data_IF_680141590548
#
_entry.id   IF_680141590548
#
_cell.length_a   1.000
_cell.length_b   1.000
_cell.length_c   1.000
_cell.angle_alpha   90.00
_cell.angle_beta   90.00
_cell.angle_gamma   90.00
#
_symmetry.space_group_name_H-M   'P 1'
#
loop_
_entity.id
_entity.type
_entity.pdbx_description
1 polymer ?
#
# COMPACT_ATOMS: atom_id res chain seq x y z
N UNK A 1 -42.07 8.71 19.45
CA UNK A 1 -40.61 9.22 19.69
C UNK A 1 -39.86 7.37 19.51
N UNK A 2 -38.94 7.86 18.60
CA UNK A 2 -38.12 8.02 18.86
C UNK A 2 -37.26 6.68 18.76
N UNK A 3 -36.38 5.87 17.93
CA UNK A 3 -34.96 5.74 17.18
C UNK A 3 -34.04 5.97 18.22
N UNK A 4 -33.58 4.85 18.03
CA UNK A 4 -32.20 4.19 17.11
C UNK A 4 -32.45 2.64 17.10
N UNK A 5 -32.27 2.37 16.08
CA UNK A 5 -31.36 0.78 15.30
C UNK A 5 -30.40 1.64 14.88
N UNK A 6 -29.03 1.40 15.02
CA UNK A 6 -28.01 1.41 14.08
C UNK A 6 -27.03 1.70 15.22
N UNK A 7 -25.94 0.38 15.46
CA UNK A 7 -24.37 0.32 15.74
C UNK A 7 -24.49 -0.63 16.12
N UNK A 8 -24.09 -1.81 15.10
CA UNK A 8 -23.27 -2.27 14.05
C UNK A 8 -21.87 -2.95 14.38
N UNK A 9 -22.05 -4.15 14.35
CA UNK A 9 -21.21 -4.90 14.07
C UNK A 9 -19.88 -5.24 14.39
N UNK A 10 -19.28 -4.83 15.50
CA UNK A 10 -17.83 -4.51 15.53
C UNK A 10 -17.19 -5.84 16.44
N UNK A 11 -18.21 -6.76 17.01
CA UNK A 11 -18.20 -7.64 18.05
C UNK A 11 -17.60 -9.15 17.52
N UNK A 12 -17.27 -9.74 16.19
CA UNK A 12 -17.33 -10.63 15.19
C UNK A 12 -15.76 -11.00 14.95
N UNK A 13 -14.95 -9.78 14.83
CA UNK A 13 -13.41 -10.49 14.32
C UNK A 13 -12.52 -10.21 15.53
N UNK A 14 -12.70 -10.98 16.56
CA UNK A 14 -11.56 -11.53 17.43
C UNK A 14 -11.27 -12.97 17.32
N UNK A 15 -11.56 -13.91 16.32
CA UNK A 15 -10.73 -15.07 16.86
C UNK A 15 -9.38 -14.80 16.39
N UNK A 16 -8.45 -13.95 17.12
CA UNK A 16 -6.81 -14.44 17.32
C UNK A 16 -6.79 -15.55 17.75
N UNK A 17 -6.93 -16.60 16.56
CA UNK A 17 -5.71 -18.16 16.47
C UNK A 17 -4.22 -17.49 16.68
N UNK A 18 -3.88 -17.67 17.93
CA UNK A 18 -2.33 -17.54 18.10
C UNK A 18 -2.01 -18.66 17.39
N UNK A 19 -1.00 -18.46 16.69
CA UNK A 19 0.25 -19.42 16.31
C UNK A 19 1.26 -19.22 17.43
N UNK A 20 1.98 -20.41 17.77
CA UNK A 20 2.65 -20.99 18.80
C UNK A 20 3.80 -20.05 18.76
N UNK A 21 4.67 -19.30 19.13
CA UNK A 21 5.74 -18.64 19.08
C UNK A 21 6.95 -20.03 18.59
N UNK A 22 7.35 -20.05 16.99
CA UNK A 22 8.36 -20.44 16.56
C UNK A 22 9.56 -20.27 16.73
N UNK A 23 10.61 -20.72 17.45
CA UNK A 23 12.42 -20.35 17.46
C UNK A 23 13.04 -20.38 15.83
N UNK A 24 13.02 -19.13 15.17
CA UNK A 24 13.05 -18.94 13.63
C UNK A 24 14.88 -19.63 13.24
N UNK A 25 14.27 -20.16 12.00
CA UNK A 25 16.11 -20.51 11.57
C UNK A 25 16.73 -19.05 11.17
N UNK A 26 17.91 -19.35 11.41
CA UNK A 26 18.67 -17.68 10.74
C UNK A 26 18.92 -17.29 9.96
N UNK A 27 17.69 -17.48 9.00
CA UNK A 27 17.50 -16.45 7.94
C UNK A 27 17.80 -14.62 8.14
N UNK A 28 18.58 -13.94 7.15
CA UNK A 28 18.79 -12.74 7.43
C UNK A 28 18.48 -11.66 6.18
N UNK A 29 17.61 -11.06 6.88
CA UNK A 29 16.53 -9.86 6.21
C UNK A 29 17.44 -8.49 6.00
N UNK A 30 17.09 -8.00 4.93
CA UNK A 30 17.62 -6.88 4.91
C UNK A 30 16.42 -5.83 4.96
N UNK A 31 16.38 -4.42 5.59
CA UNK A 31 15.33 -3.46 5.49
C UNK A 31 15.27 -3.19 4.05
N UNK A 32 14.21 -2.84 3.34
CA UNK A 32 14.29 -2.38 1.99
C UNK A 32 12.99 -1.31 2.19
N UNK A 33 13.29 -0.74 3.25
CA UNK A 33 12.22 0.74 2.82
C UNK A 33 13.27 1.84 2.89
N UNK A 34 14.36 1.75 2.95
CA UNK A 34 15.08 2.93 3.14
C UNK A 34 15.52 3.02 1.23
N UNK A 35 15.65 1.90 0.50
CA UNK A 35 15.07 1.46 -0.84
C UNK A 35 13.73 2.49 -1.30
N UNK A 36 12.80 2.32 -0.78
CA UNK A 36 12.05 3.06 -0.91
C UNK A 36 11.35 4.33 -0.56
N UNK A 37 11.73 4.77 0.23
CA UNK A 37 11.61 6.36 0.17
C UNK A 37 12.33 7.43 -1.01
N UNK A 38 12.94 7.19 -1.70
CA UNK A 38 13.66 7.81 -2.49
C UNK A 38 11.99 7.66 -3.70
N UNK A 39 11.66 9.61 -3.60
CA UNK A 39 10.71 9.41 -4.95
C UNK A 39 11.03 8.88 -6.25
N UNK A 40 9.58 8.58 -6.66
CA UNK A 40 10.09 8.45 -7.80
C UNK A 40 9.44 9.90 -8.86
N UNK A 41 10.62 10.39 -9.75
CA UNK A 41 10.39 11.48 -10.93
C UNK A 41 8.68 11.62 -11.49
N UNK A 42 9.45 10.26 -12.63
CA UNK A 42 8.29 9.83 -13.67
C UNK A 42 7.68 8.56 -13.64
N UNK A 43 6.40 8.72 -14.11
CA UNK A 43 5.86 7.01 -14.94
C UNK A 43 5.49 6.55 -13.68
N UNK A 44 5.18 5.31 -13.25
CA UNK A 44 4.96 4.39 -12.85
C UNK A 44 5.69 3.28 -11.89
N UNK A 45 5.67 2.75 -10.97
CA UNK A 45 6.31 1.74 -10.71
C UNK A 45 5.85 0.67 -9.73
N UNK A 46 5.63 -0.78 -9.88
CA UNK A 46 4.76 -1.47 -9.09
C UNK A 46 6.11 -2.76 -9.06
N UNK A 47 5.99 -3.05 -7.94
CA UNK A 47 7.16 -4.42 -6.98
C UNK A 47 6.33 -5.39 -6.41
N UNK A 48 6.85 -6.45 -6.60
CA UNK A 48 6.21 -7.99 -6.13
C UNK A 48 7.46 -7.90 -5.16
N UNK A 49 7.09 -8.01 -3.80
CA UNK A 49 8.33 -8.12 -2.63
C UNK A 49 7.55 -9.34 -1.67
N UNK A 50 8.59 -10.28 -1.64
CA UNK A 50 8.26 -11.12 -0.41
C UNK A 50 9.17 -10.72 0.31
N UNK A 51 8.65 -11.25 1.70
CA UNK A 51 9.08 -10.81 3.02
C UNK A 51 8.74 -10.77 4.62
N UNK A 52 8.62 -9.84 4.94
CA UNK A 52 8.11 -9.68 6.29
C UNK A 52 7.54 -7.71 6.41
N UNK A 53 6.66 -7.94 6.75
CA UNK A 53 6.14 -6.45 7.52
C UNK A 53 6.50 -6.39 8.81
N UNK A 54 6.48 -5.19 9.56
CA UNK A 54 6.32 -5.01 11.56
C UNK A 54 5.55 -3.75 11.09
N UNK A 55 4.36 -4.27 11.90
CA UNK A 55 3.50 -3.83 11.80
C UNK A 55 3.33 -3.13 13.32
N UNK A 56 2.86 -1.96 13.95
CA UNK A 56 2.79 -1.73 15.28
C UNK A 56 1.03 -1.05 15.51
N UNK A 57 0.69 -0.83 14.22
CA UNK A 57 -1.16 -0.38 14.64
C UNK A 57 -2.03 -0.58 13.49
N UNK A 58 -2.16 -2.13 12.68
CA UNK A 58 -2.47 -2.60 11.47
C UNK A 58 -1.67 -2.02 10.32
N UNK A 59 -1.24 -1.44 10.24
CA UNK A 59 -0.40 -0.67 9.20
C UNK A 59 1.09 -1.06 8.90
N UNK A 60 1.57 -1.44 7.28
CA UNK A 60 2.67 -1.40 7.51
C UNK A 60 3.46 -0.29 7.10
N UNK A 61 3.88 0.38 7.96
CA UNK A 61 4.79 1.57 7.80
C UNK A 61 6.10 2.20 7.56
N UNK A 62 5.86 1.49 6.45
CA UNK A 62 7.67 1.21 5.81
C UNK A 62 8.66 0.27 6.20
N UNK A 63 8.34 -0.50 7.29
CA UNK A 63 9.15 -1.22 7.82
C UNK A 63 9.25 -2.70 6.70
N UNK A 64 9.50 -2.73 6.11
CA UNK A 64 9.73 -3.75 4.94
C UNK A 64 10.92 -4.33 4.65
N UNK A 65 10.96 -5.39 5.34
CA UNK A 65 12.23 -6.55 5.10
C UNK A 65 12.00 -7.74 4.10
N UNK A 66 13.22 -7.55 3.26
CA UNK A 66 13.17 -8.90 2.39
C UNK A 66 14.22 -9.83 2.81
N UNK A 67 14.15 -10.74 2.87
CA UNK A 67 15.28 -12.10 2.64
C UNK A 67 16.27 -12.36 1.80
N UNK A 68 17.09 -11.73 2.49
CA UNK A 68 18.84 -12.36 1.63
C UNK A 68 18.44 -13.32 0.55
N UNK A 69 18.45 -13.01 -0.70
CA UNK A 69 18.29 -13.95 -1.68
C UNK A 69 19.69 -15.77 -1.59
N UNK A 70 20.93 -14.80 -0.83
CA UNK A 70 22.24 -16.14 -0.44
C UNK A 70 21.84 -16.91 0.58
N UNK A 71 20.50 -16.33 1.73
CA UNK A 71 20.67 -17.65 2.87
C UNK A 71 19.00 -17.96 2.05
N UNK A 72 18.72 -18.17 0.94
CA UNK A 72 17.57 -19.30 0.49
C UNK A 72 18.25 -20.37 -0.33
N UNK A 73 17.10 -21.55 -0.39
CA UNK A 73 17.36 -22.77 -0.97
C UNK A 73 17.43 -22.37 -2.35
N UNK A 74 18.22 -23.23 -3.33
CA UNK A 74 17.63 -23.32 -5.09
C UNK A 74 16.73 -22.61 -5.40
N UNK A 75 15.47 -23.31 -4.77
CA UNK A 75 13.68 -23.91 -4.98
C UNK A 75 13.68 -22.22 -4.88
N UNK A 76 13.80 -21.98 -3.40
CA UNK A 76 13.34 -20.63 -2.78
C UNK A 76 13.88 -19.15 -3.40
N UNK A 77 15.21 -19.42 -3.99
CA UNK A 77 15.64 -18.11 -5.03
C UNK A 77 14.76 -17.70 -6.09
N UNK A 78 14.29 -18.78 -6.77
CA UNK A 78 13.90 -18.85 -8.34
C UNK A 78 11.82 -18.31 -8.03
N UNK A 79 11.86 -18.42 -6.87
CA UNK A 79 10.68 -17.84 -6.66
C UNK A 79 10.43 -15.74 -6.84
N UNK A 80 11.58 -14.99 -7.16
CA UNK A 80 11.45 -13.81 -7.45
C UNK A 80 11.38 -13.29 -6.21
N UNK A 81 11.99 -13.04 -5.26
CA UNK A 81 11.91 -12.69 -4.03
C UNK A 81 11.78 -10.98 -4.11
N UNK A 82 11.90 -10.50 -5.23
CA UNK A 82 11.61 -8.74 -5.68
C UNK A 82 11.65 -9.11 -6.95
N UNK A 83 10.63 -8.63 -7.78
CA UNK A 83 10.48 -8.16 -9.44
C UNK A 83 9.94 -6.80 -9.14
N UNK A 84 10.06 -6.25 -9.95
CA UNK A 84 9.75 -4.42 -10.27
C UNK A 84 9.27 -4.17 -11.95
N UNK A 85 8.93 -3.36 -12.15
CA UNK A 85 8.14 -3.24 -13.56
C UNK A 85 8.21 -1.53 -13.51
N UNK A 86 8.44 -0.81 -14.28
CA UNK A 86 8.81 0.64 -13.96
C UNK A 86 8.01 0.83 -15.93
N UNK A 87 6.90 1.69 -15.46
CA UNK A 87 6.35 2.15 -16.67
C UNK A 87 6.34 3.80 -16.99
N UNK A 88 6.76 4.18 -18.43
CA UNK A 88 6.77 5.38 -18.56
C UNK A 88 5.16 5.50 -18.83
N UNK A 89 4.26 6.81 -18.18
CA UNK A 89 2.99 7.21 -18.43
C UNK A 89 2.14 8.08 -19.56
N UNK A 90 4.08 8.62 -20.65
CA UNK A 90 3.63 9.25 -21.77
C UNK A 90 3.68 8.39 -22.73
N UNK A 91 4.44 7.46 -22.74
CA UNK A 91 4.32 6.56 -23.92
C UNK A 91 4.23 4.78 -24.04
N UNK A 92 4.03 4.27 -22.44
CA UNK A 92 3.66 3.17 -21.74
C UNK A 92 4.54 2.28 -22.24
N UNK A 93 5.78 2.58 -22.35
CA UNK A 93 7.08 1.86 -22.76
C UNK A 93 7.69 1.78 -21.62
N UNK A 94 7.78 -0.10 -20.72
CA UNK A 94 7.67 -0.11 -19.69
C UNK A 94 9.21 -1.40 -19.16
N UNK A 95 9.71 -1.47 -18.22
CA UNK A 95 11.05 -2.23 -18.39
C UNK A 95 10.54 -3.12 -16.90
N UNK A 96 11.19 -4.32 -16.99
CA UNK A 96 10.81 -5.29 -15.69
C UNK A 96 12.13 -4.96 -15.63
N UNK A 97 12.32 -5.52 -14.25
CA UNK A 97 13.73 -5.62 -13.13
C UNK A 97 13.56 -6.64 -12.04
N UNK A 98 14.36 -7.80 -12.19
CA UNK A 98 14.51 -8.99 -11.19
C UNK A 98 16.25 -9.68 -11.27
N UNK A 99 16.28 -10.52 -10.63
CA UNK A 99 17.41 -11.07 -10.34
C UNK A 99 18.33 -9.90 -9.09
N UNK A 100 18.09 -10.39 -8.04
CA UNK A 100 18.42 -9.07 -7.21
C UNK A 100 19.92 -9.69 -6.34
N UNK A 101 20.82 -8.60 -6.03
CA UNK A 101 21.65 -8.65 -5.39
C UNK A 101 22.19 -7.81 -4.22
N UNK A 102 22.42 -7.95 -2.96
CA UNK A 102 22.56 -7.27 -1.89
C UNK A 102 24.66 -7.24 -1.77
N UNK A 103 24.95 -6.04 -2.53
CA UNK A 103 26.44 -5.69 -1.97
C UNK A 103 26.79 -4.27 -1.38
N UNK A 104 27.14 -4.33 0.02
CA UNK A 104 27.53 -3.15 0.93
C UNK A 104 26.06 -2.48 1.17
N UNK A 105 25.21 -3.46 1.27
CA UNK A 105 23.78 -3.18 1.79
C UNK A 105 22.65 -2.50 0.84
N UNK A 106 23.03 -2.20 -0.13
CA UNK A 106 22.68 -1.54 -1.32
C UNK A 106 22.23 -2.87 -1.77
N UNK A 107 21.32 -2.52 -2.50
CA UNK A 107 20.25 -3.50 -3.38
C UNK A 107 20.68 -3.02 -5.04
N UNK A 108 20.85 -4.72 -5.59
CA UNK A 108 21.06 -4.33 -7.30
C UNK A 108 19.94 -5.21 -8.01
N UNK A 109 20.00 -4.76 -9.03
CA UNK A 109 19.29 -5.44 -9.87
C UNK A 109 19.71 -6.11 -11.21
N UNK A 110 20.06 -7.08 -11.09
CA UNK A 110 21.22 -7.91 -11.97
C UNK A 110 20.64 -8.29 -13.67
N UNK A 111 19.56 -8.22 -13.53
CA UNK A 111 18.56 -8.17 -15.20
C UNK A 111 17.62 -7.15 -15.05
N UNK A 112 17.52 -6.72 -16.85
CA UNK A 112 16.37 -6.20 -16.91
C UNK A 112 15.80 -6.39 -18.36
N UNK A 113 14.93 -6.16 -18.80
CA UNK A 113 13.80 -6.43 -20.26
C UNK A 113 12.54 -5.42 -20.17
N UNK A 114 12.24 -5.08 -21.46
CA UNK A 114 11.70 -4.60 -22.06
C UNK A 114 10.36 -5.38 -22.10
N UNK A 115 8.89 -4.75 -21.88
CA UNK A 115 7.89 -5.30 -22.15
C UNK A 115 6.66 -4.32 -22.36
N UNK A 116 6.08 -5.11 -23.09
CA UNK A 116 5.48 -4.65 -23.80
C UNK A 116 3.76 -4.95 -23.19
N UNK A 117 3.40 -3.53 -22.68
CA UNK A 117 2.11 -3.91 -21.96
C UNK A 117 0.92 -3.82 -22.88
N UNK A 118 -0.54 -3.82 -22.83
CA UNK A 118 -1.89 -4.74 -23.42
C UNK A 118 -2.78 -3.77 -23.01
N UNK A 119 -3.36 -2.74 -23.94
CA UNK A 119 -4.02 -1.80 -23.56
C UNK A 119 -4.93 -1.43 -21.89
N UNK A 120 -5.36 -3.02 -21.90
CA UNK A 120 -6.21 -2.74 -20.50
C UNK A 120 -5.95 -2.90 -19.88
N UNK A 121 -4.47 -3.17 -19.81
CA UNK A 121 -3.25 -3.13 -18.21
C UNK A 121 -3.24 -1.42 -18.52
N UNK A 122 -3.13 -0.61 -19.28
CA UNK A 122 -2.22 0.86 -19.75
C UNK A 122 -3.31 2.09 -18.68
N UNK A 123 -4.93 1.05 -19.31
CA UNK A 123 -6.17 1.40 -18.60
C UNK A 123 -5.96 1.36 -17.29
N UNK A 124 -5.39 -0.24 -16.70
CA UNK A 124 -5.79 -0.10 -15.34
C UNK A 124 -5.05 0.38 -14.85
N UNK A 125 -3.81 0.66 -14.76
CA UNK A 125 -2.80 1.66 -14.59
C UNK A 125 -2.97 3.25 -14.13
N UNK A 126 -3.19 3.54 -15.31
CA UNK A 126 -4.03 4.68 -15.01
C UNK A 126 -5.15 4.94 -14.35
N UNK A 127 -6.21 4.14 -14.38
CA UNK A 127 -6.91 4.00 -13.19
C UNK A 127 -6.54 4.04 -11.76
N UNK A 128 -5.72 3.25 -11.29
CA UNK A 128 -5.28 2.83 -9.72
C UNK A 128 -4.30 3.98 -9.37
N UNK A 129 -3.46 4.37 -10.53
CA UNK A 129 -2.74 5.90 -10.47
C UNK A 129 -3.87 7.09 -10.12
N UNK A 130 -5.50 7.21 -10.33
CA UNK A 130 -5.94 8.28 -10.10
C UNK A 130 -6.66 8.13 -8.88
N UNK A 131 -7.01 6.79 -8.49
CA UNK A 131 -7.41 6.65 -7.00
C UNK A 131 -6.36 6.75 -6.05
N UNK A 132 -4.92 6.52 -6.39
CA UNK A 132 -3.93 6.74 -5.50
C UNK A 132 -3.58 8.26 -5.02
N UNK A 133 -3.82 9.19 -6.12
CA UNK A 133 -3.38 10.35 -5.57
C UNK A 133 -4.89 10.66 -4.72
N UNK A 134 -6.26 10.04 -5.32
CA UNK A 134 -7.20 10.48 -4.29
C UNK A 134 -6.73 10.24 -2.47
N UNK A 135 -5.99 8.47 -2.51
CA UNK A 135 -5.95 7.74 -1.43
C UNK A 135 -5.33 8.82 -0.61
N UNK A 136 -3.81 9.57 -1.56
CA UNK A 136 -2.79 10.32 -1.01
C UNK A 136 -3.29 11.64 -0.69
N UNK A 137 -4.44 11.81 -0.93
CA UNK A 137 -4.39 13.25 -0.47
C UNK A 137 -5.52 13.03 0.71
N UNK A 138 -6.30 11.76 0.72
CA UNK A 138 -7.49 11.93 1.83
C UNK A 138 -5.93 11.44 2.77
N UNK A 139 -5.35 10.56 2.97
CA UNK A 139 -4.34 10.19 4.39
C UNK A 139 -3.91 11.70 4.46
N UNK A 140 -3.44 12.78 3.90
CA UNK A 140 -2.84 14.17 4.02
C UNK A 140 -3.61 15.00 5.13
N UNK A 141 -4.51 14.47 5.20
CA UNK A 141 -6.08 15.13 5.76
C UNK A 141 -5.42 15.44 7.30
N UNK A 142 -5.22 16.83 8.26
CA UNK A 142 -5.61 16.71 9.00
C UNK A 142 -6.46 17.20 10.06
N UNK A 143 -6.92 16.47 10.88
CA UNK A 143 -8.35 16.67 11.39
C UNK A 143 -8.03 17.79 12.49
N UNK A 144 -9.39 18.42 13.16
CA UNK A 144 -9.07 19.04 14.52
C UNK A 144 -9.23 18.10 15.91
N UNK A 145 -9.07 17.01 15.58
CA UNK A 145 -8.82 16.10 16.60
C UNK A 145 -8.47 16.29 17.50
N UNK A 146 -8.78 16.71 18.80
CA UNK A 146 -8.00 17.08 20.61
C UNK A 146 -7.31 15.67 20.09
N UNK A 147 -6.25 15.88 19.88
CA UNK A 147 -4.81 14.56 20.73
C UNK A 147 -5.06 15.25 21.60
N UNK A 148 -5.99 14.32 22.52
CA UNK A 148 -4.74 13.42 23.96
C UNK A 148 -3.95 12.72 22.75
N UNK A 149 -3.14 12.76 22.68
CA UNK A 149 -1.86 12.19 22.84
C UNK A 149 -1.75 11.73 23.86
N UNK A 150 -1.71 10.29 24.39
CA UNK A 150 -0.75 9.31 24.92
C UNK A 150 0.36 9.98 24.72
N UNK A 151 0.64 11.06 25.28
CA UNK A 151 2.43 11.76 24.88
C UNK A 151 2.55 11.73 23.09
N UNK A 152 2.96 13.03 22.46
CA UNK A 152 3.86 13.91 23.33
C UNK A 152 5.54 12.91 23.19
N UNK A 153 6.00 12.89 22.02
CA UNK A 153 7.43 12.99 22.12
C UNK A 153 8.22 11.97 21.20
N UNK A 154 8.91 11.83 20.18
CA UNK A 154 10.10 11.49 19.44
C UNK A 154 9.94 9.84 19.68
N UNK A 155 8.95 9.47 18.59
CA UNK A 155 8.66 7.39 18.49
C UNK A 155 9.64 6.85 18.97
N UNK A 156 11.59 7.44 19.29
CA UNK A 156 12.58 6.82 19.25
C UNK A 156 12.78 6.20 20.41
N UNK A 157 11.88 6.93 21.64
CA UNK A 157 12.39 6.09 23.01
C UNK A 157 11.40 5.70 24.10
N UNK A 158 10.42 4.90 23.54
CA UNK A 158 9.89 4.60 24.57
C UNK A 158 9.24 2.93 23.92
N UNK A 159 10.07 1.62 25.10
CA UNK A 159 10.34 0.60 24.55
C UNK A 159 9.13 -0.13 24.16
N UNK A 160 9.74 -1.66 23.40
CA UNK A 160 8.41 -2.33 23.17
C UNK A 160 6.86 -2.66 22.98
N UNK A 161 6.83 -1.82 22.16
CA UNK A 161 5.24 -2.23 21.50
C UNK A 161 5.76 -3.03 20.96
N UNK A 162 4.65 -4.16 21.03
CA UNK A 162 5.28 -5.74 20.39
C UNK A 162 4.94 -5.43 18.58
N UNK A 163 6.18 -5.44 18.14
CA UNK A 163 6.03 -5.33 16.79
C UNK A 163 6.10 -6.82 16.29
N UNK A 164 4.42 -6.90 15.41
CA UNK A 164 4.27 -8.12 14.93
C UNK A 164 4.98 -8.08 13.89
N UNK A 165 5.84 -9.55 13.12
CA UNK A 165 6.49 -8.98 11.77
C UNK A 165 4.91 -10.38 11.33
N UNK A 166 4.81 -9.59 10.39
CA UNK A 166 4.01 -10.70 8.85
C UNK A 166 4.52 -10.81 7.92
N UNK A 167 4.70 -12.32 7.88
CA UNK A 167 5.38 -12.72 6.80
C UNK A 167 4.32 -12.94 5.35
N UNK A 168 4.49 -12.25 4.12
CA UNK A 168 3.54 -12.07 3.24
C UNK A 168 4.45 -11.49 1.80
N UNK A 169 3.46 -12.28 1.16
CA UNK A 169 3.88 -11.39 0.04
C UNK A 169 3.47 -10.03 -0.73
N UNK A 170 3.87 -9.01 -0.64
CA UNK A 170 3.53 -7.41 -1.16
C UNK A 170 3.41 -6.92 -2.01
N UNK A 171 2.88 -6.05 -2.58
CA UNK A 171 3.15 -4.89 -3.83
C UNK A 171 3.16 -3.77 -3.36
N UNK A 172 4.06 -3.07 -3.87
CA UNK A 172 4.44 -1.89 -3.48
C UNK A 172 4.28 -1.21 -4.97
N UNK A 173 3.49 -0.36 -4.90
CA UNK A 173 3.05 1.04 -6.04
C UNK A 173 4.05 2.12 -5.77
N UNK A 174 4.57 2.85 -6.28
CA UNK A 174 4.89 4.38 -6.35
C UNK A 174 4.31 5.14 -7.77
N UNK A 175 3.98 6.53 -7.67
CA UNK A 175 4.07 7.26 -8.21
C UNK A 175 4.00 8.85 -7.85
N UNK A 176 4.93 9.64 -8.58
CA UNK A 176 5.10 10.89 -8.37
C UNK A 176 4.33 11.50 -7.58
N UNK A 177 3.47 11.39 -7.44
CA UNK A 177 1.58 12.31 -6.09
C UNK A 177 1.96 12.25 -5.44
N UNK A 178 2.72 10.80 -4.69
CA UNK A 178 2.84 9.89 -3.43
C UNK A 178 3.33 10.88 -2.76
N UNK A 179 2.75 11.53 -1.29
CA UNK A 179 3.92 12.28 -0.71
C UNK A 179 4.52 11.12 0.45
N UNK A 180 5.26 11.70 1.15
CA UNK A 180 6.25 10.82 2.24
C UNK A 180 5.43 9.66 2.85
N UNK A 181 5.71 8.27 2.86
CA UNK A 181 6.72 7.95 2.21
C UNK A 181 6.93 7.53 0.48
N UNK A 182 6.26 7.98 -0.03
CA UNK A 182 6.41 8.09 -1.89
C UNK A 182 5.88 6.86 -2.24
N UNK A 183 5.45 5.94 -1.35
CA UNK A 183 4.93 4.46 -1.85
C UNK A 183 3.31 4.25 -1.01
N UNK A 184 2.73 3.48 -2.13
CA UNK A 184 1.71 2.48 -1.41
C UNK A 184 2.01 0.80 -1.24
N UNK A 185 1.98 0.79 -0.18
CA UNK A 185 1.99 -0.99 0.24
C UNK A 185 0.78 -1.28 0.74
N UNK A 186 0.59 -2.82 0.04
CA UNK A 186 -0.61 -3.52 0.29
C UNK A 186 0.26 -4.98 0.02
N UNK A 187 -0.75 -5.61 1.48
CA UNK A 187 -0.39 -7.44 1.83
C UNK A 187 -1.54 -7.59 1.29
N UNK A 188 -0.92 -8.64 -0.08
CA UNK A 188 -1.28 -9.19 -1.16
C UNK A 188 -2.13 -10.31 -0.67
N UNK A 189 -1.11 -11.32 0.24
CA UNK A 189 -0.60 -12.65 0.21
C UNK A 189 -2.07 -12.81 1.77
N UNK A 190 -2.04 -11.76 2.26
CA UNK A 190 -3.23 -11.91 3.42
C UNK A 190 -4.22 -10.88 2.84
N UNK A 191 -4.61 -10.83 1.77
CA UNK A 191 -6.02 -9.89 1.73
C UNK A 191 -7.25 -10.61 1.64
N UNK A 192 -8.53 -10.50 1.92
CA UNK A 192 -9.91 -11.46 2.24
C UNK A 192 -10.28 -11.10 0.67
N UNK A 193 -10.87 -12.05 -0.19
CA UNK A 193 -11.04 -11.79 -1.73
C UNK A 193 -12.53 -11.60 -1.35
N UNK A 194 -13.60 -12.02 -0.21
CA UNK A 194 -14.84 -11.97 -0.27
C UNK A 194 -14.87 -10.39 -0.43
N UNK A 195 -14.01 -9.17 0.28
CA UNK A 195 -13.94 -7.92 0.18
C UNK A 195 -14.41 -7.16 -0.95
N UNK A 196 -13.62 -7.98 -2.10
CA UNK A 196 -13.48 -7.40 -3.91
C UNK A 196 -15.22 -7.61 -4.19
N UNK A 197 -16.29 -8.26 -3.91
CA UNK A 197 -17.01 -8.20 -4.88
C UNK A 197 -17.84 -6.87 -4.69
N UNK A 198 -18.19 -6.13 -4.04
CA UNK A 198 -18.22 -4.24 -4.26
C UNK A 198 -17.62 -3.65 -4.81
N UNK A 199 -18.49 -3.62 -6.60
CA UNK A 199 -17.95 -2.39 -7.43
C UNK A 199 -18.16 -0.85 -7.12
N UNK A 200 -16.78 -0.21 -7.32
CA UNK A 200 -17.06 1.33 -6.88
C UNK A 200 -18.21 1.99 -7.64
N UNK A 201 -19.00 2.40 -6.83
CA UNK A 201 -20.63 3.28 -6.54
C UNK A 201 -20.61 4.85 -6.76
N UNK A 202 -19.54 5.41 -6.66
CA UNK A 202 -19.45 6.44 -6.06
C UNK A 202 -19.13 7.65 -7.64
N UNK A 203 -18.58 9.27 -7.51
CA UNK A 203 -18.65 9.82 -8.67
C UNK A 203 -17.63 8.73 -9.57
N UNK A 204 -17.06 9.76 -10.67
CA UNK A 204 -16.48 9.28 -11.49
C UNK A 204 -14.89 9.72 -10.85
N UNK A 205 -13.78 8.93 -10.97
CA UNK A 205 -12.62 9.81 -10.00
C UNK A 205 -12.28 11.09 -10.44
N UNK A 206 -12.11 11.58 -11.48
CA UNK A 206 -12.01 12.84 -11.81
C UNK A 206 -12.81 13.44 -10.64
N UNK A 207 -14.38 13.44 -10.99
CA UNK A 207 -14.96 14.32 -10.25
C UNK A 207 -14.47 14.20 -8.64
N UNK A 208 -14.44 13.02 -8.41
CA UNK A 208 -14.45 12.55 -6.31
C UNK A 208 -12.98 13.50 -6.44
N UNK A 209 -12.02 13.38 -7.38
CA UNK A 209 -10.62 14.33 -7.05
C UNK A 209 -10.86 15.88 -6.88
N UNK A 210 -11.72 16.26 -8.07
CA UNK A 210 -12.15 17.47 -8.00
C UNK A 210 -12.58 18.13 -6.55
N UNK A 211 -13.67 17.08 -6.61
CA UNK A 211 -14.67 17.28 -5.25
C UNK A 211 -14.24 17.31 -3.66
N UNK A 212 -12.90 16.21 -3.20
CA UNK A 212 -12.37 16.75 -2.63
C UNK A 212 -10.87 17.73 -2.60
N UNK A 213 -10.73 17.81 -3.53
CA UNK A 213 -9.60 19.29 -3.46
C UNK A 213 -11.08 20.64 -3.12
N UNK A 214 -11.87 20.54 -3.17
CA UNK A 214 -13.01 22.01 -3.14
C UNK A 214 -13.19 21.39 -1.66
N UNK A 215 -13.28 20.58 -0.84
CA UNK A 215 -13.99 19.73 0.59
C UNK A 215 -12.60 20.48 1.60
N UNK A 216 -11.55 20.01 0.94
CA UNK A 216 -10.14 20.45 1.65
C UNK A 216 -10.23 21.92 1.98
N UNK A 217 -9.94 22.83 0.63
CA UNK A 217 -9.80 24.24 0.59
C UNK A 217 -10.98 24.81 1.08
N UNK A 218 -12.51 24.17 1.25
CA UNK A 218 -13.42 24.53 2.27
C UNK A 218 -13.53 24.64 3.66
N UNK A 219 -13.02 23.45 4.21
CA UNK A 219 -13.14 22.97 5.33
C UNK A 219 -11.85 23.29 6.16
N UNK A 220 -10.83 23.27 5.29
CA UNK A 220 -9.65 23.59 6.31
C UNK A 220 -9.48 25.22 6.95
N UNK A 221 -9.19 24.92 8.33
CA UNK A 221 -9.20 26.60 8.96
C UNK A 221 -7.81 26.96 8.93
N UNK A 222 -7.27 27.67 9.79
CA UNK A 222 -6.06 28.82 9.33
C UNK A 222 -4.52 28.10 9.84
N UNK A 223 -5.28 26.85 10.71
CA UNK A 223 -4.00 26.27 11.48
C UNK A 223 -3.80 24.43 10.39
N UNK A 224 -4.72 24.65 9.34
CA UNK A 224 -4.45 23.74 8.44
C UNK A 224 -4.86 22.20 9.12
N UNK A 225 -6.06 22.39 9.82
CA UNK A 225 -6.98 21.50 10.14
C UNK A 225 -8.61 21.21 9.65
N UNK A 226 -9.03 19.99 9.51
CA UNK A 226 -10.63 19.62 8.83
C UNK A 226 -11.57 19.39 10.61
N UNK A 227 -12.79 20.01 10.88
CA UNK A 227 -13.43 19.26 11.59
C UNK A 227 -13.42 18.09 11.28
N UNK A 228 -13.30 17.41 12.35
CA UNK A 228 -12.79 16.09 12.39
C UNK A 228 -14.57 15.17 11.95
N UNK A 229 -16.03 15.91 12.55
CA UNK A 229 -17.32 15.47 12.28
C UNK A 229 -17.38 15.21 10.43
N UNK A 230 -16.64 16.77 10.12
CA UNK A 230 -16.96 17.03 8.83
C UNK A 230 -16.04 15.52 7.45
N UNK A 231 -15.07 15.71 8.20
CA UNK A 231 -13.98 14.36 7.90
C UNK A 231 -14.48 13.62 7.96
N UNK A 232 -15.44 12.93 8.98
CA UNK A 232 -15.48 11.31 9.24
C UNK A 232 -17.14 11.56 7.59
N UNK A 233 -17.50 12.17 8.16
CA UNK A 233 -19.06 12.44 7.44
C UNK A 233 -18.65 12.23 5.56
N UNK A 234 -17.54 12.62 5.32
CA UNK A 234 -16.55 13.08 3.69
C UNK A 234 -16.63 11.26 3.90
N UNK A 235 -15.68 10.70 5.07
CA UNK A 235 -15.28 9.70 4.52
C UNK A 235 -16.41 8.39 4.24
N UNK A 236 -17.26 8.53 5.36
CA UNK A 236 -18.24 7.31 4.94
C UNK A 236 -19.18 7.56 3.86
N UNK A 237 -19.68 9.02 3.46
CA UNK A 237 -20.32 8.78 2.54
C UNK A 237 -19.62 8.70 0.94
N UNK A 238 -18.60 9.01 0.70
CA UNK A 238 -17.84 9.28 -0.52
C UNK A 238 -16.59 8.26 -0.75
N UNK A 239 -16.36 7.68 0.70
CA UNK A 239 -15.43 6.60 0.54
C UNK A 239 -15.66 5.24 0.61
N UNK A 240 -16.14 5.07 1.66
CA UNK A 240 -16.72 3.64 2.22
C UNK A 240 -18.15 3.38 1.91
N UNK A 241 -19.30 3.85 1.76
CA UNK A 241 -20.52 3.73 1.10
C UNK A 241 -20.20 3.26 -0.09
N UNK A 242 -18.99 4.62 -0.91
CA UNK A 242 -18.79 3.94 -2.26
C UNK A 242 -17.75 2.36 -2.67
N UNK A 243 -17.25 2.29 -1.99
CA UNK A 243 -16.56 1.08 -2.15
C UNK A 243 -15.31 1.19 -2.83
N UNK A 244 -14.93 2.79 -2.57
CA UNK A 244 -13.64 2.80 -2.89
C UNK A 244 -12.80 2.34 -2.82
N UNK A 245 -12.37 1.88 -1.56
CA UNK A 245 -10.59 0.88 -1.04
C UNK A 245 -11.16 -0.52 -1.73
N UNK A 246 -12.04 -0.95 -1.61
CA UNK A 246 -12.83 -2.35 -2.40
C UNK A 246 -12.09 -2.31 -3.75
N UNK A 247 -12.73 -1.31 -4.43
CA UNK A 247 -12.13 -1.36 -6.01
C UNK A 247 -10.78 -1.06 -6.01
N UNK A 248 -10.14 -0.39 -5.35
CA UNK A 248 -8.92 -0.10 -5.41
C UNK A 248 -7.66 -1.36 -4.88
N UNK A 249 -8.44 -1.86 -4.14
CA UNK A 249 -7.39 -3.43 -4.02
C UNK A 249 -7.69 -4.31 -4.94
N UNK A 250 -9.25 -4.42 -5.52
CA UNK A 250 -9.60 -5.26 -6.77
C UNK A 250 -8.57 -4.69 -8.06
N UNK A 251 -8.54 -3.74 -8.36
CA UNK A 251 -7.64 -3.01 -9.41
C UNK A 251 -5.94 -3.53 -9.26
N UNK A 252 -5.89 -3.45 -8.00
CA UNK A 252 -4.08 -3.80 -7.76
C UNK A 252 -4.01 -4.94 -8.03
N UNK A 253 -5.18 -5.69 -7.42
CA UNK A 253 -4.90 -7.47 -7.68
C UNK A 253 -4.61 -7.84 -9.01
N UNK A 254 -5.66 -7.42 -9.97
CA UNK A 254 -6.06 -7.89 -11.80
C UNK A 254 -4.90 -7.15 -11.89
N UNK A 255 -4.33 -5.90 -11.50
CA UNK A 255 -2.97 -5.55 -12.02
C UNK A 255 -1.85 -7.00 -12.44
N UNK A 256 -2.07 -7.32 -10.92
CA UNK A 256 -0.95 -8.29 -10.73
C UNK A 256 -1.21 -9.62 -11.11
N UNK A 257 -2.19 -9.91 -11.10
CA UNK A 257 -2.53 -11.37 -12.11
C UNK A 257 -2.20 -10.67 -13.61
N UNK A 258 -3.22 -9.82 -14.20
CA UNK A 258 -2.70 -9.27 -15.72
C UNK A 258 -1.44 -9.14 -16.04
N UNK A 259 -0.34 -8.87 -15.16
CA UNK A 259 0.98 -8.86 -15.28
C UNK A 259 1.32 -9.92 -15.33
N UNK A 260 1.56 -10.85 -14.80
CA UNK A 260 1.24 -12.35 -14.76
C UNK A 260 2.95 -12.71 -14.56
N UNK A 261 3.56 -13.28 -16.01
CA UNK A 261 4.99 -13.48 -16.29
C UNK A 261 6.11 -12.33 -15.87
N UNK A 262 5.55 -11.64 -16.30
CA UNK A 262 6.12 -9.97 -15.89
C UNK A 262 6.86 -9.50 -14.37
N UNK A 263 6.11 -9.99 -13.04
CA UNK A 263 6.00 -10.07 -12.01
C UNK A 263 5.98 -11.45 -11.46
N UNK A 264 6.50 -12.60 -12.34
CA UNK A 264 7.14 -13.93 -11.75
C UNK A 264 8.17 -14.56 -12.52
N UNK A 265 9.39 -15.01 -11.89
CA UNK A 265 9.95 -16.06 -12.72
C UNK A 265 9.66 -17.58 -12.52
N UNK A 266 9.36 -17.79 -13.72
CA UNK A 266 8.92 -19.01 -14.26
C UNK A 266 10.40 -19.85 -14.90
#
# INVERSE_FOLDING_TARGET
MRAVKIILYFFILQTIIFSKSIEMDKRVYYHYAQNLVQKLETGFEIQKVRGYCEFTTGKCLGSLFITDPKSLGWDERNIGILVKLNTDLSNFKAKRYWDISFKDDKLYFNKESDVTLKDFVKERIKKIKKMLIIHDAIKNIVTDEIIVSPEGGDDYLFGREHKTKVFSDYIVIKIPELSYPYFYIFDYGNVDTAVMVKEYAGRNLDELNKYLKQFIAKNTDKDGKIPEKKYNEFMEKEIYETNFYSELTKEILELEKDLGNELYLY
#
